data_IF_247070312942
#
_entry.id   IF_247070312942
#
_cell.length_a   1.000
_cell.length_b   1.000
_cell.length_c   1.000
_cell.angle_alpha   90.00
_cell.angle_beta   90.00
_cell.angle_gamma   90.00
#
_symmetry.space_group_name_H-M   'P 1'
#
loop_
_entity.id
_entity.type
_entity.pdbx_description
1 polymer ?
#
# COMPACT_ATOMS: atom_id res chain seq x y z
N UNK A 1 -22.50 -27.60 9.65
CA UNK A 1 -21.18 -27.24 8.69
C UNK A 1 -21.75 -27.07 7.14
N UNK A 2 -21.45 -26.06 6.90
CA UNK A 2 -21.74 -25.56 5.02
C UNK A 2 -20.15 -25.98 4.37
N UNK A 3 -20.30 -27.34 3.43
CA UNK A 3 -19.34 -27.16 2.55
C UNK A 3 -18.73 -26.22 2.11
N UNK A 4 -17.40 -25.74 2.02
CA UNK A 4 -17.17 -24.30 1.04
C UNK A 4 -16.65 -25.03 -0.45
N UNK A 5 -18.35 -24.60 -0.69
CA UNK A 5 -18.69 -24.55 -2.44
C UNK A 5 -17.41 -23.92 -3.01
N UNK A 6 -16.47 -24.58 -4.02
CA UNK A 6 -15.26 -24.04 -4.46
C UNK A 6 -15.78 -23.06 -5.83
N UNK A 7 -16.42 -21.54 -4.98
CA UNK A 7 -16.98 -20.74 -6.31
C UNK A 7 -15.64 -20.28 -6.90
N UNK A 8 -15.87 -21.37 -8.75
CA UNK A 8 -15.16 -21.54 -9.53
C UNK A 8 -14.97 -20.20 -10.10
N UNK A 9 -13.82 -18.85 -9.77
CA UNK A 9 -13.31 -18.15 -10.13
C UNK A 9 -14.85 -16.69 -10.20
N UNK A 10 -15.80 -17.08 -8.96
CA UNK A 10 -16.93 -16.14 -8.91
C UNK A 10 -17.07 -15.09 -8.15
N UNK A 11 -16.85 -13.67 -8.76
CA UNK A 11 -17.01 -12.64 -8.08
C UNK A 11 -18.07 -12.09 -7.31
N UNK A 12 -18.73 -13.35 -7.26
CA UNK A 12 -20.25 -12.79 -6.76
C UNK A 12 -19.91 -12.25 -5.33
N UNK A 13 -19.29 -12.85 -4.61
CA UNK A 13 -18.78 -11.58 -2.95
C UNK A 13 -18.55 -10.46 -3.30
N UNK A 14 -17.83 -9.73 -4.59
CA UNK A 14 -17.61 -8.69 -3.99
C UNK A 14 -18.99 -7.75 -4.30
N UNK A 15 -20.40 -8.15 -4.80
CA UNK A 15 -21.31 -7.45 -5.02
C UNK A 15 -21.63 -7.22 -3.40
N UNK A 16 -21.62 -8.10 -2.17
CA UNK A 16 -21.62 -8.14 -0.75
C UNK A 16 -21.05 -7.14 0.12
N UNK A 17 -19.84 -6.87 -0.82
CA UNK A 17 -19.23 -6.23 -0.08
C UNK A 17 -19.64 -4.82 1.06
N UNK A 18 -19.71 -4.86 1.95
CA UNK A 18 -20.13 -3.29 2.59
C UNK A 18 -19.01 -2.56 2.30
N UNK A 19 -17.50 -2.31 1.95
CA UNK A 19 -16.83 -1.23 1.55
C UNK A 19 -17.49 -0.82 0.18
N UNK A 20 -18.57 -1.46 -0.55
CA UNK A 20 -18.99 -0.06 -1.61
C UNK A 20 -19.67 0.87 -1.58
N UNK A 21 -20.27 1.07 -0.76
CA UNK A 21 -20.66 2.09 0.17
C UNK A 21 -20.43 3.34 0.21
N UNK A 22 -18.82 2.72 0.73
CA UNK A 22 -17.90 4.41 0.82
C UNK A 22 -16.90 4.82 -0.20
N UNK A 23 -16.89 5.72 0.59
CA UNK A 23 -15.84 6.82 -0.91
C UNK A 23 -15.02 5.88 -0.95
N UNK A 24 -14.40 6.25 -2.14
CA UNK A 24 -12.81 4.98 -2.71
C UNK A 24 -11.83 5.94 -1.83
N UNK A 25 -11.80 7.24 -1.65
CA UNK A 25 -10.49 8.08 -1.00
C UNK A 25 -10.16 7.18 0.06
N UNK A 26 -11.05 6.87 1.03
CA UNK A 26 -11.33 6.22 2.36
C UNK A 26 -10.52 5.23 2.45
N UNK A 27 -9.83 4.69 1.71
CA UNK A 27 -9.02 3.56 1.72
C UNK A 27 -7.47 3.81 1.13
N UNK A 28 -7.21 5.04 0.36
CA UNK A 28 -6.20 5.26 -0.37
C UNK A 28 -5.32 6.34 1.00
N UNK A 29 -6.07 6.83 1.65
CA UNK A 29 -5.71 8.25 2.49
C UNK A 29 -5.25 7.63 3.95
N UNK A 30 -4.09 7.96 4.28
CA UNK A 30 -3.27 7.53 5.36
C UNK A 30 -3.93 8.15 6.67
N UNK A 31 -4.96 9.26 6.62
CA UNK A 31 -5.73 9.64 7.66
C UNK A 31 -6.79 8.99 7.93
N UNK A 32 -7.49 8.04 6.82
CA UNK A 32 -8.79 7.28 7.23
C UNK A 32 -8.47 6.10 7.33
N UNK A 33 -7.34 5.31 7.02
CA UNK A 33 -7.00 3.95 7.60
C UNK A 33 -7.26 3.28 8.74
N UNK A 34 -7.15 4.03 9.83
CA UNK A 34 -7.89 3.20 10.67
C UNK A 34 -9.42 3.00 10.75
N UNK A 35 -9.83 3.89 9.83
CA UNK A 35 -11.36 3.55 9.42
C UNK A 35 -12.10 2.52 8.66
N UNK A 36 -10.94 2.90 7.08
CA UNK A 36 -11.13 2.33 6.75
C UNK A 36 -10.47 0.31 6.99
N UNK A 37 -9.65 0.12 8.00
CA UNK A 37 -9.91 -0.86 8.90
C UNK A 37 -11.12 -1.80 9.53
N UNK A 38 -11.65 -0.96 10.18
CA UNK A 38 -12.84 -1.12 10.87
C UNK A 38 -13.78 -1.50 10.26
N UNK A 39 -13.67 -0.69 8.86
CA UNK A 39 -15.16 -0.86 8.12
C UNK A 39 -14.88 -2.04 7.27
N UNK A 40 -13.90 -2.84 6.88
CA UNK A 40 -13.41 -4.01 6.44
C UNK A 40 -13.45 -5.10 7.70
N UNK A 41 -13.27 -4.86 8.97
CA UNK A 41 -13.40 -5.79 9.62
C UNK A 41 -14.86 -6.54 9.98
N UNK A 42 -15.44 -5.38 9.94
CA UNK A 42 -16.99 -5.74 9.58
C UNK A 42 -17.47 -6.36 8.51
N UNK A 43 -16.95 -6.55 7.52
CA UNK A 43 -17.38 -6.39 6.35
C UNK A 43 -17.93 -8.41 5.71
N UNK A 44 -18.87 -8.51 5.56
CA UNK A 44 -19.24 -10.13 5.75
C UNK A 44 -18.17 -10.75 4.55
N UNK A 45 -18.14 -10.45 3.78
CA UNK A 45 -16.55 -10.93 2.54
C UNK A 45 -15.30 -10.97 3.08
N UNK A 46 -15.52 -10.41 4.38
CA UNK A 46 -13.57 -10.30 4.56
C UNK A 46 -12.89 -10.91 3.96
N UNK A 47 -13.29 -12.56 4.52
CA UNK A 47 -11.95 -13.79 3.95
C UNK A 47 -11.65 -13.87 2.66
N UNK A 48 -13.05 -14.26 1.43
CA UNK A 48 -12.61 -14.35 -0.03
C UNK A 48 -12.00 -13.07 -0.10
N UNK A 49 -12.46 -11.74 -0.09
CA UNK A 49 -11.88 -10.46 -0.17
C UNK A 49 -10.26 -10.88 0.39
N UNK A 50 -10.01 -11.15 0.93
CA UNK A 50 -8.45 -11.39 1.84
C UNK A 50 -7.68 -12.90 0.78
N UNK A 51 -8.36 -13.34 0.77
CA UNK A 51 -7.63 -14.62 -0.25
C UNK A 51 -7.63 -13.74 -1.71
N UNK A 52 -8.27 -13.45 -2.34
CA UNK A 52 -8.67 -12.74 -3.61
C UNK A 52 -7.53 -11.79 -3.46
N UNK A 53 -7.78 -11.34 -2.49
CA UNK A 53 -6.31 -9.95 -3.13
C UNK A 53 -4.86 -10.91 -2.46
N UNK A 54 -4.86 -11.60 -1.60
CA UNK A 54 -3.02 -12.32 -1.37
C UNK A 54 -2.95 -12.99 -2.53
N UNK A 55 -4.13 -13.45 -3.27
CA UNK A 55 -3.28 -14.10 -4.30
C UNK A 55 -3.05 -13.19 -5.73
N UNK A 56 -3.64 -11.81 -6.12
CA UNK A 56 -3.63 -11.03 -7.25
C UNK A 56 -2.05 -10.66 -6.84
N UNK A 57 -1.72 -10.50 -5.28
CA UNK A 57 -0.49 -9.85 -5.19
C UNK A 57 0.53 -10.16 -5.08
N UNK A 58 0.45 -12.01 -5.05
CA UNK A 58 1.42 -13.07 -4.99
C UNK A 58 2.96 -11.97 -5.86
N UNK A 59 3.93 -11.88 -4.88
CA UNK A 59 5.09 -11.77 -5.58
C UNK A 59 5.26 -9.90 -5.59
N UNK A 60 4.39 -9.34 -5.58
CA UNK A 60 4.46 -7.99 -5.52
C UNK A 60 5.36 -6.99 -4.19
N UNK A 61 6.23 -6.30 -4.68
CA UNK A 61 7.05 -5.76 -3.71
C UNK A 61 5.99 -4.69 -2.78
N UNK A 62 6.50 -4.35 -1.48
CA UNK A 62 5.96 -3.68 -0.58
C UNK A 62 5.53 -2.12 -1.18
N UNK A 63 6.12 -1.87 -2.13
CA UNK A 63 6.24 0.01 -3.13
C UNK A 63 4.89 -0.38 -3.68
N UNK A 64 4.13 -1.43 -4.49
CA UNK A 64 3.03 -1.80 -5.61
C UNK A 64 1.26 -2.07 -4.37
N UNK A 65 2.32 -1.90 -3.26
CA UNK A 65 0.73 -2.43 -2.52
C UNK A 65 0.11 -1.27 -1.58
N UNK A 66 -0.70 -0.80 -2.45
CA UNK A 66 -1.14 0.88 -1.43
C UNK A 66 -2.89 0.52 -0.81
N UNK A 67 -2.97 1.47 -0.01
CA UNK A 67 -4.26 1.38 0.75
C UNK A 67 -4.38 0.31 1.59
N UNK A 68 -5.73 0.48 2.07
CA UNK A 68 -6.10 -0.47 2.79
C UNK A 68 -7.09 -1.22 2.19
N UNK A 69 -7.06 -2.68 2.16
CA UNK A 69 -7.80 -3.72 1.65
C UNK A 69 -7.86 -5.25 2.05
N UNK A 70 -8.89 -5.73 2.13
CA UNK A 70 -9.23 -7.35 3.38
C UNK A 70 -8.66 -6.59 4.86
N UNK A 71 -8.72 -5.51 4.96
CA UNK A 71 -8.87 -5.35 6.81
C UNK A 71 -7.02 -4.92 6.87
N UNK A 72 -6.59 -4.79 5.56
CA UNK A 72 -5.06 -4.85 5.78
C UNK A 72 -4.30 -3.45 4.90
N UNK A 73 -3.53 -2.94 5.73
CA UNK A 73 -2.73 -1.71 5.19
C UNK A 73 -1.76 -2.63 3.89
N UNK A 74 -1.14 -2.23 2.98
CA UNK A 74 0.05 -2.28 2.21
C UNK A 74 1.00 -3.02 2.75
N UNK A 75 1.72 -2.82 4.03
CA UNK A 75 2.76 -3.29 4.74
C UNK A 75 2.33 -5.06 5.24
N UNK A 76 1.08 -4.75 5.83
CA UNK A 76 0.35 -5.94 6.48
C UNK A 76 0.27 -7.13 5.48
N UNK A 77 0.04 -7.09 4.36
CA UNK A 77 -0.48 -7.86 3.48
C UNK A 77 0.86 -8.50 2.97
N UNK A 78 1.86 -7.20 2.93
CA UNK A 78 3.34 -8.08 2.46
C UNK A 78 3.90 -9.16 3.58
N UNK A 79 3.68 -8.43 4.60
CA UNK A 79 4.47 -9.21 6.15
C UNK A 79 4.06 -10.67 5.76
N UNK A 80 2.59 -10.90 5.89
CA UNK A 80 1.99 -11.90 5.61
C UNK A 80 2.06 -12.50 4.66
N UNK A 81 2.38 -12.18 3.28
CA UNK A 81 3.22 -13.02 1.91
C UNK A 81 4.54 -13.80 2.55
N UNK A 82 5.40 -12.79 3.35
CA UNK A 82 7.31 -13.27 3.36
C UNK A 82 6.58 -14.25 4.55
N UNK A 83 5.68 -14.25 5.53
CA UNK A 83 5.33 -15.09 6.58
C UNK A 83 4.99 -16.26 5.61
N UNK A 84 4.47 -16.32 4.91
CA UNK A 84 3.94 -17.56 3.91
C UNK A 84 4.62 -18.32 2.99
N UNK A 85 5.92 -17.77 2.74
CA UNK A 85 6.82 -18.11 2.27
C UNK A 85 8.63 -18.25 3.23
N UNK A 86 8.38 -17.93 4.00
CA UNK A 86 9.70 -17.50 4.88
C UNK A 86 9.30 -18.34 6.02
N UNK A 87 8.04 -19.50 6.53
CA UNK A 87 7.60 -20.35 6.98
C UNK A 87 8.73 -21.79 6.51
N UNK A 88 9.39 -21.56 7.41
CA UNK A 88 10.55 -22.71 7.11
C UNK A 88 9.54 -23.84 6.82
N UNK A 89 9.68 -24.71 5.54
CA UNK A 89 8.92 -25.92 5.80
C UNK A 89 8.94 -26.59 6.95
N UNK A 90 8.57 -27.45 7.69
CA UNK A 90 8.94 -28.11 8.80
C UNK A 90 9.86 -28.74 8.17
N UNK A 91 11.74 -28.92 8.60
CA UNK A 91 11.84 -29.51 7.52
C UNK A 91 11.50 -31.33 8.20
N UNK A 92 11.09 -31.95 6.86
CA UNK A 92 10.57 -33.19 7.31
C UNK A 92 11.83 -33.78 8.28
N UNK A 93 11.41 -34.33 9.21
CA UNK A 93 12.37 -34.96 10.32
C UNK A 93 12.93 -35.74 9.27
N UNK A 94 14.76 -35.70 9.54
CA UNK A 94 15.54 -36.70 8.52
C UNK A 94 15.02 -38.06 8.74
N UNK A 95 14.58 -38.48 7.87
CA UNK A 95 13.83 -39.77 7.80
C UNK A 95 14.87 -40.50 8.00
N UNK A 96 15.05 -41.58 9.33
CA UNK A 96 16.18 -41.97 9.48
C UNK A 96 16.25 -43.32 7.99
N UNK A 97 17.68 -43.59 7.77
CA UNK A 97 18.12 -44.41 6.39
C UNK A 97 17.45 -45.68 6.88
N UNK A 98 16.36 -45.35 5.71
CA UNK A 98 15.53 -46.85 5.61
C UNK A 98 16.89 -47.46 4.58
N UNK A 99 17.14 -48.39 5.42
CA UNK A 99 18.16 -49.67 4.76
C UNK A 99 16.91 -50.69 4.38
N UNK A 100 16.64 -50.64 2.96
CA UNK A 100 15.95 -51.88 2.30
C UNK A 100 16.54 -51.45 0.54
N UNK A 101 16.84 -52.20 0.05
CA UNK A 101 16.69 -52.45 -1.38
C UNK A 101 17.02 -51.84 -2.27
N UNK A 102 18.17 -51.87 -2.74
CA UNK A 102 18.70 -51.80 -4.44
C UNK A 102 17.61 -52.75 -5.01
N UNK A 103 16.88 -51.90 -5.92
CA UNK A 103 16.72 -53.22 -6.96
C UNK A 103 18.30 -53.06 -8.15
N UNK A 104 18.76 -53.63 -8.52
CA UNK A 104 18.94 -53.71 -9.59
C UNK A 104 18.94 -52.72 -11.08
N UNK A 105 19.76 -52.57 -11.81
CA UNK A 105 19.66 -52.08 -13.11
C UNK A 105 18.25 -52.02 -14.15
N UNK A 106 17.83 -51.60 -14.43
CA UNK A 106 16.90 -51.75 -15.94
C UNK A 106 17.68 -50.59 -16.80
N UNK A 107 17.35 -51.38 -17.98
CA UNK A 107 18.37 -50.35 -19.03
C UNK A 107 17.44 -49.37 -19.32
N UNK A 108 18.47 -47.81 -19.86
CA UNK A 108 17.82 -46.87 -20.41
C UNK A 108 17.20 -46.88 -21.62
N UNK A 109 15.81 -46.18 -21.61
CA UNK A 109 15.40 -45.85 -22.78
C UNK A 109 15.93 -44.93 -23.71
N UNK A 110 15.32 -44.85 -25.03
CA UNK A 110 16.41 -44.00 -25.81
C UNK A 110 15.65 -42.76 -26.30
N UNK A 111 16.29 -41.74 -26.65
CA UNK A 111 15.47 -40.64 -26.42
C UNK A 111 14.25 -40.03 -27.45
N UNK A 112 12.98 -40.25 -28.00
CA UNK A 112 11.88 -40.53 -28.32
C UNK A 112 11.89 -39.07 -29.04
N UNK A 113 12.37 -38.46 -30.12
CA UNK A 113 11.70 -37.10 -30.89
C UNK A 113 10.81 -36.93 -30.81
N UNK A 114 9.67 -36.21 -30.29
CA UNK A 114 8.34 -35.52 -30.88
C UNK A 114 8.44 -34.24 -30.47
N UNK A 115 8.42 -33.38 -31.54
CA UNK A 115 7.26 -32.48 -32.23
C UNK A 115 7.46 -31.18 -31.17
N UNK A 116 8.04 -29.97 -31.86
CA UNK A 116 7.60 -28.67 -31.57
C UNK A 116 6.26 -28.52 -32.11
N UNK A 117 5.22 -27.78 -31.25
CA UNK A 117 4.05 -26.99 -31.66
C UNK A 117 4.60 -25.50 -32.34
N UNK A 118 4.15 -25.45 -34.07
CA UNK A 118 4.63 -24.36 -34.85
C UNK A 118 3.64 -23.26 -34.44
N UNK A 119 4.15 -21.83 -34.23
CA UNK A 119 3.41 -21.21 -33.81
C UNK A 119 2.51 -20.45 -34.96
N UNK A 120 0.83 -20.97 -34.48
CA UNK A 120 0.23 -20.85 -35.50
C UNK A 120 -0.86 -19.10 -35.64
N UNK A 121 0.19 -18.65 -36.20
CA UNK A 121 -0.33 -17.28 -37.24
C UNK A 121 -1.45 -15.88 -36.19
N UNK A 122 -1.19 -14.92 -36.91
CA UNK A 122 -2.07 -13.96 -36.38
C UNK A 122 -3.69 -13.35 -37.04
N UNK A 123 -4.67 -13.09 -36.45
CA UNK A 123 -5.87 -12.97 -36.82
C UNK A 123 -6.72 -12.58 -35.82
N UNK A 124 -6.92 -11.42 -35.42
CA UNK A 124 -8.42 -11.11 -35.60
C UNK A 124 -8.55 -9.60 -34.81
N UNK A 125 -8.78 -8.16 -35.25
CA UNK A 125 -9.57 -7.17 -35.76
C UNK A 125 -10.17 -6.89 -34.35
N UNK A 126 -9.42 -5.71 -34.93
CA UNK A 126 -10.04 -4.05 -34.33
C UNK A 126 -11.73 -4.04 -33.92
N UNK A 127 -11.99 -4.00 -33.24
CA UNK A 127 -13.11 -3.75 -32.71
C UNK A 127 -13.33 -2.22 -31.74
N UNK A 128 -12.94 -1.66 -32.52
CA UNK A 128 -13.16 -0.17 -31.83
C UNK A 128 -14.93 -0.02 -31.88
N UNK A 129 -15.26 -0.64 -30.79
CA UNK A 129 -17.17 -0.09 -30.20
C UNK A 129 -16.74 1.23 -29.92
N UNK A 130 -17.50 2.25 -30.51
CA UNK A 130 -17.53 3.37 -30.24
C UNK A 130 -19.07 3.25 -29.53
N UNK A 131 -18.83 3.23 -28.14
CA UNK A 131 -19.76 3.55 -27.59
C UNK A 131 -20.03 5.31 -27.00
N UNK A 132 -21.48 5.65 -27.92
CA UNK A 132 -22.14 6.61 -28.23
C UNK A 132 -21.97 7.50 -26.31
N UNK A 133 -21.80 8.09 -26.62
CA UNK A 133 -22.18 9.03 -24.97
C UNK A 133 -23.64 9.41 -25.10
N UNK A 134 -24.50 8.40 -24.61
CA UNK A 134 -25.67 8.74 -23.72
C UNK A 134 -25.30 9.69 -22.96
N UNK A 135 -25.79 10.99 -23.39
CA UNK A 135 -25.39 12.20 -22.60
C UNK A 135 -26.65 11.95 -21.42
N UNK A 136 -26.96 11.99 -20.01
CA UNK A 136 -27.72 12.15 -19.29
C UNK A 136 -29.03 13.44 -19.47
N UNK A 137 -30.01 13.17 -19.32
CA UNK A 137 -30.57 14.46 -19.60
C UNK A 137 -30.17 15.21 -18.16
N UNK A 138 -30.77 16.70 -18.40
CA UNK A 138 -30.29 17.84 -17.37
C UNK A 138 -31.35 17.75 -16.09
N UNK A 139 -31.12 17.41 -15.13
CA UNK A 139 -31.51 17.45 -13.84
C UNK A 139 -32.65 18.57 -13.12
N UNK A 140 -33.77 18.11 -13.47
CA UNK A 140 -34.89 19.16 -12.99
C UNK A 140 -34.99 19.62 -11.35
N UNK A 141 -34.88 20.78 -11.71
CA UNK A 141 -34.75 21.65 -10.15
C UNK A 141 -36.11 21.16 -9.46
N UNK A 142 -35.65 20.53 -8.04
CA UNK A 142 -36.66 20.34 -7.62
C UNK A 142 -36.82 21.85 -6.51
N UNK A 143 -38.16 22.52 -6.38
CA UNK A 143 -38.19 23.91 -5.59
C UNK A 143 -38.09 23.02 -4.37
N UNK A 144 -37.20 23.86 -3.50
CA UNK A 144 -37.30 23.51 -1.93
C UNK A 144 -38.50 24.11 -1.40
N UNK A 145 -38.84 23.50 -0.62
CA UNK A 145 -40.38 23.48 0.54
C UNK A 145 -39.74 22.83 1.48
N UNK A 146 -40.01 23.80 2.46
CA UNK A 146 -40.20 23.62 3.89
C UNK A 146 -38.89 23.35 5.15
N UNK A 147 -38.30 24.07 5.35
CA UNK A 147 -37.39 24.14 6.28
C UNK A 147 -38.65 24.37 7.49
N UNK A 148 -39.13 23.54 8.62
CA UNK A 148 -39.25 23.98 9.79
C UNK A 148 -38.60 24.55 10.84
N UNK A 149 -39.01 25.56 11.58
CA UNK A 149 -38.55 26.60 12.66
C UNK A 149 -37.87 25.64 13.65
N UNK A 150 -36.52 26.22 14.14
CA UNK A 150 -35.96 25.23 15.38
C UNK A 150 -36.99 25.27 16.56
N UNK A 151 -36.76 24.03 17.09
CA UNK A 151 -37.22 23.98 18.61
C UNK A 151 -36.40 24.84 19.81
N UNK A 152 -36.90 25.35 20.36
CA UNK A 152 -35.86 26.40 21.39
C UNK A 152 -35.29 25.98 22.33
N UNK A 153 -33.90 26.12 22.38
CA UNK A 153 -32.99 25.44 23.42
C UNK A 153 -33.42 25.37 24.45
N UNK A 154 -33.57 24.22 25.19
CA UNK A 154 -33.67 23.70 26.89
C UNK A 154 -32.54 24.76 27.50
N UNK A 155 -33.69 25.30 28.79
CA UNK A 155 -32.75 25.83 29.97
C UNK A 155 -31.79 25.43 29.84
N UNK A 156 -30.64 26.19 30.69
CA UNK A 156 -29.64 26.31 30.91
C UNK A 156 -29.71 25.35 32.86
N UNK A 157 -28.96 24.03 32.47
CA UNK A 157 -29.54 23.22 34.04
C UNK A 157 -27.65 24.13 34.23
N UNK A 158 -28.38 25.12 36.02
CA UNK A 158 -27.33 24.93 36.23
C UNK A 158 -26.16 24.55 36.66
N UNK A 159 -24.82 24.87 36.68
CA UNK A 159 -23.73 24.33 37.23
C UNK A 159 -23.09 24.62 38.53
N UNK A 160 -23.31 23.31 39.67
CA UNK A 160 -23.19 23.20 41.24
C UNK A 160 -22.17 23.84 41.98
N UNK A 161 -22.00 24.51 43.06
CA UNK A 161 -20.47 25.33 43.12
C UNK A 161 -20.17 24.26 44.01
N UNK A 162 -19.23 23.30 42.92
CA UNK A 162 -17.63 22.53 43.65
C UNK A 162 -17.05 21.86 42.64
N UNK A 163 -16.94 21.97 41.67
CA UNK A 163 -15.51 22.00 41.11
C UNK A 163 -14.34 23.20 40.84
N UNK A 164 -13.23 22.63 41.77
CA UNK A 164 -12.15 22.74 42.18
C UNK A 164 -11.35 23.33 40.99
N UNK A 165 -10.60 24.87 41.11
CA UNK A 165 -10.21 25.30 39.57
C UNK A 165 -9.17 23.98 39.24
N UNK A 166 -9.05 23.55 37.83
CA UNK A 166 -8.59 22.39 36.79
C UNK A 166 -6.67 23.87 36.78
N UNK A 167 -5.64 23.35 37.41
CA UNK A 167 -4.76 23.72 36.94
C UNK A 167 -4.31 24.21 35.60
N UNK A 168 -4.01 24.90 35.41
CA UNK A 168 -3.83 25.55 33.59
C UNK A 168 -3.10 24.48 32.98
N UNK A 169 -3.32 23.52 31.38
CA UNK A 169 -3.09 23.01 31.03
C UNK A 169 -1.67 23.45 30.56
N UNK A 170 -0.44 23.13 30.33
CA UNK A 170 0.92 22.93 30.19
C UNK A 170 0.36 23.55 28.70
N UNK A 171 1.40 24.66 27.67
CA UNK A 171 1.15 25.19 26.93
C UNK A 171 1.32 23.83 25.96
N UNK A 172 0.43 24.33 24.93
CA UNK A 172 0.63 22.97 23.82
C UNK A 172 1.81 23.58 22.98
N UNK A 173 2.72 22.50 22.89
CA UNK A 173 3.58 22.83 22.54
C UNK A 173 2.78 22.37 20.52
N UNK A 174 2.52 23.35 20.11
CA UNK A 174 1.63 23.82 19.23
C UNK A 174 2.53 23.64 17.86
N UNK A 175 2.67 21.92 17.53
CA UNK A 175 3.76 21.43 15.97
C UNK A 175 3.88 22.87 15.38
N UNK A 176 4.97 23.18 15.32
CA UNK A 176 5.42 23.63 13.88
C UNK A 176 5.01 23.13 12.67
N UNK A 177 4.25 23.91 12.05
CA UNK A 177 4.04 23.91 10.86
C UNK A 177 4.48 22.90 9.77
N UNK A 178 3.61 22.14 9.53
CA UNK A 178 3.54 20.60 8.60
C UNK A 178 2.15 21.41 7.54
N UNK A 179 2.78 21.64 6.93
CA UNK A 179 4.35 22.29 5.75
C UNK A 179 3.89 22.46 4.52
N UNK A 180 4.04 23.87 4.30
CA UNK A 180 3.55 24.06 2.49
C UNK A 180 4.84 22.79 1.90
N UNK A 181 4.15 22.41 1.13
CA UNK A 181 4.35 21.48 0.09
C UNK A 181 5.91 22.21 -0.35
N UNK A 182 6.83 21.57 -0.57
CA UNK A 182 8.28 22.11 -1.10
C UNK A 182 8.16 22.30 -2.39
N UNK A 183 8.37 23.78 -2.78
CA UNK A 183 8.04 23.91 -4.19
C UNK A 183 9.05 23.18 -5.06
N UNK A 184 8.18 22.40 -5.96
CA UNK A 184 8.29 21.32 -6.65
C UNK A 184 9.06 21.53 -8.03
N UNK A 185 9.66 22.68 -8.30
CA UNK A 185 9.68 23.41 -9.70
C UNK A 185 10.89 24.24 -9.35
N UNK A 186 11.68 24.90 -8.95
CA UNK A 186 12.80 26.05 -8.83
C UNK A 186 13.96 24.89 -8.53
N UNK A 187 15.05 25.02 -9.45
CA UNK A 187 15.99 24.65 -9.26
C UNK A 187 16.88 25.23 -7.60
N UNK A 188 17.42 24.06 -7.06
CA UNK A 188 18.01 24.84 -5.88
C UNK A 188 18.90 25.57 -6.63
N UNK A 189 19.35 26.86 -5.84
CA UNK A 189 20.38 27.86 -6.43
C UNK A 189 21.51 27.60 -5.92
N UNK A 190 22.70 27.79 -6.95
CA UNK A 190 24.37 27.48 -6.52
C UNK A 190 24.40 27.47 -5.32
N UNK A 191 25.74 26.78 -4.56
CA UNK A 191 26.51 27.37 -3.37
C UNK A 191 25.22 26.74 -2.58
N UNK A 192 24.55 25.06 -2.80
CA UNK A 192 23.52 24.24 -2.06
C UNK A 192 24.01 22.75 -2.33
N UNK A 193 24.23 21.99 -1.18
CA UNK A 193 24.55 20.53 -1.89
C UNK A 193 23.32 19.56 -2.33
N UNK A 194 22.00 20.70 -2.85
CA UNK A 194 21.31 19.97 -3.84
C UNK A 194 21.80 20.27 -5.69
N UNK A 195 22.41 21.66 -5.28
CA UNK A 195 23.18 22.19 -6.89
C UNK A 195 24.44 21.19 -7.15
N UNK A 196 25.44 21.11 -5.95
CA UNK A 196 26.34 19.90 -6.34
C UNK A 196 26.14 18.95 -7.01
N UNK A 197 24.86 18.27 -6.15
CA UNK A 197 24.51 16.66 -7.03
C UNK A 197 24.12 16.99 -8.36
N UNK A 198 23.16 18.11 -8.65
CA UNK A 198 22.73 18.61 -9.84
C UNK A 198 23.79 18.47 -10.76
N UNK A 199 25.16 19.66 -10.52
CA UNK A 199 26.22 19.60 -11.50
C UNK A 199 26.72 18.23 -11.87
N UNK A 200 26.92 16.88 -10.45
CA UNK A 200 27.75 15.45 -11.16
C UNK A 200 26.38 14.92 -11.62
N UNK A 201 25.53 15.55 -11.33
CA UNK A 201 24.32 14.35 -13.11
C UNK A 201 24.24 15.03 -14.16
N UNK A 202 24.97 16.07 -14.25
CA UNK A 202 24.55 16.82 -15.58
C UNK A 202 25.94 16.49 -16.54
N UNK A 203 27.09 16.82 -15.39
CA UNK A 203 28.36 16.74 -16.02
C UNK A 203 28.63 17.79 -16.19
N UNK A 204 28.06 19.14 -15.33
CA UNK A 204 28.75 20.21 -15.72
C UNK A 204 29.65 20.92 -14.32
N UNK A 205 30.73 21.38 -15.01
CA UNK A 205 31.59 21.84 -14.15
C UNK A 205 31.19 22.30 -12.42
N UNK A 206 31.33 21.91 -11.45
CA UNK A 206 31.00 22.11 -10.29
C UNK A 206 31.84 23.98 -10.05
N UNK A 207 30.79 24.58 -9.92
CA UNK A 207 31.47 26.07 -8.95
C UNK A 207 32.05 25.58 -7.49
N UNK A 208 32.90 26.92 -7.24
CA UNK A 208 33.29 27.07 -5.99
C UNK A 208 32.54 26.53 -4.92
N UNK A 209 31.14 27.65 -4.85
CA UNK A 209 30.22 27.69 -4.56
C UNK A 209 29.35 26.47 -3.94
N UNK A 210 29.29 25.49 -4.86
CA UNK A 210 29.28 24.70 -4.42
C UNK A 210 29.58 23.38 -3.70
N UNK A 211 30.94 23.15 -4.41
CA UNK A 211 32.08 22.43 -3.46
C UNK A 211 32.21 22.59 -2.24
N UNK A 212 32.67 24.70 -1.46
CA UNK A 212 32.45 24.46 -0.28
C UNK A 212 31.54 24.04 0.17
N UNK A 213 30.31 24.61 -0.13
CA UNK A 213 28.85 23.87 0.59
C UNK A 213 28.87 22.24 0.60
N UNK A 214 29.32 21.29 -0.22
CA UNK A 214 29.63 20.16 -0.45
C UNK A 214 30.37 19.95 0.89
N UNK A 215 31.37 20.32 0.91
CA UNK A 215 32.37 20.08 2.44
C UNK A 215 32.13 20.37 3.86
N UNK A 216 31.48 21.78 4.00
CA UNK A 216 30.56 22.26 5.21
C UNK A 216 29.62 20.98 5.43
N UNK A 217 28.83 20.90 4.67
CA UNK A 217 27.68 19.56 5.09
C UNK A 217 28.05 18.26 5.55
N UNK A 218 29.44 17.87 4.84
CA UNK A 218 30.14 16.72 5.05
C UNK A 218 30.70 16.57 6.49
N UNK A 219 31.34 17.99 6.84
CA UNK A 219 31.76 17.93 8.40
C UNK A 219 30.71 18.39 9.44
N UNK A 220 29.45 18.46 8.42
CA UNK A 220 28.55 19.02 9.87
C UNK A 220 27.71 17.41 10.29
N UNK A 221 27.68 16.23 9.29
CA UNK A 221 27.47 15.36 9.30
C UNK A 221 28.31 14.48 9.99
N UNK A 222 30.08 14.55 10.30
CA UNK A 222 30.70 14.30 10.79
C UNK A 222 30.54 14.23 12.68
N UNK A 223 30.15 15.83 12.48
CA UNK A 223 30.26 16.19 13.87
C UNK A 223 28.85 15.74 14.62
N UNK A 224 27.69 16.22 13.98
CA UNK A 224 26.44 15.27 14.44
C UNK A 224 26.16 14.04 14.92
N UNK A 225 27.37 13.38 14.59
CA UNK A 225 26.93 11.81 14.49
C UNK A 225 25.56 11.19 13.91
N UNK A 226 25.10 11.68 13.17
CA UNK A 226 23.73 11.17 12.36
C UNK A 226 23.62 10.25 11.60
N UNK A 227 25.27 9.51 10.94
CA UNK A 227 25.45 8.31 10.40
C UNK A 227 25.54 7.27 11.76
N UNK A 228 24.53 6.63 11.66
CA UNK A 228 24.53 5.03 11.92
C UNK A 228 25.22 4.90 10.89
N UNK A 229 26.16 4.08 10.95
CA UNK A 229 26.67 3.32 9.90
C UNK A 229 25.58 2.16 9.78
N UNK A 230 25.92 2.29 8.62
CA UNK A 230 25.07 1.29 7.28
C UNK A 230 25.72 0.16 7.89
N UNK A 231 24.75 -1.15 8.74
CA UNK A 231 25.58 -2.43 9.00
C UNK A 231 26.67 -3.11 7.47
N UNK A 232 27.60 -3.90 8.18
CA UNK A 232 27.95 -4.46 7.08
C UNK A 232 26.95 -5.12 6.21
N UNK A 233 27.12 -4.77 5.05
CA UNK A 233 25.98 -5.81 4.10
C UNK A 233 27.21 -7.41 4.04
N UNK A 234 26.10 -8.39 4.87
CA UNK A 234 26.74 -9.60 4.86
C UNK A 234 27.14 -10.39 3.82
N UNK A 235 28.28 -11.23 3.76
CA UNK A 235 28.53 -11.94 2.63
C UNK A 235 27.68 -12.94 1.89
N UNK A 236 27.81 -13.26 0.59
CA UNK A 236 27.41 -13.45 -0.47
C UNK A 236 27.13 -15.19 -0.72
#
# INVERSE_FOLDING_TARGET
>A
MTPAVSDGGSRIWELRAACREWDADLWFTRRTWPLAVAICTLCPVLEPCRAAVLRRERGLPRCRRQGVVAGLTGPQRHALEQAAHGSPVPAEPPGGPSASARPAAAPRPEPAAVSEPEPSRPGEALQTAAVAAVRPPPTAAVPSADTPPDPAPPEASRPGPDEAPQPPSPPDRRTSERGDAPSRIRPAPCGTRAAYQRHLRRGEPVDAACRAANTYEAGRYRRTGTTRARPPRPPA
#
